data_IF_143257766244
#
_entry.id   IF_143257766244
#
_cell.length_a   1.000
_cell.length_b   1.000
_cell.length_c   1.000
_cell.angle_alpha   90.00
_cell.angle_beta   90.00
_cell.angle_gamma   90.00
#
_symmetry.space_group_name_H-M   'P 1'
#
loop_
_entity.id
_entity.type
_entity.pdbx_description
1 polymer ?
#
# COMPACT_ATOMS: atom_id res chain seq x y z
N UNK A 1 -10.62 17.42 -28.44
CA UNK A 1 -9.05 16.97 -27.53
C UNK A 1 -8.80 16.97 -26.50
N UNK A 2 -8.33 17.72 -25.74
CA UNK A 2 -8.14 17.96 -24.30
C UNK A 2 -9.46 17.39 -23.19
N UNK A 3 -10.68 17.72 -23.40
CA UNK A 3 -11.41 17.02 -22.86
C UNK A 3 -11.29 15.59 -23.12
N UNK A 4 -11.57 14.72 -23.80
CA UNK A 4 -11.31 13.34 -24.13
C UNK A 4 -9.94 13.48 -23.52
N UNK A 5 -9.11 13.89 -23.64
CA UNK A 5 -7.35 13.39 -23.41
C UNK A 5 -7.93 13.53 -21.65
N UNK A 6 -8.18 13.95 -20.69
CA UNK A 6 -8.45 14.06 -19.85
C UNK A 6 -9.46 13.31 -18.99
N UNK A 7 -10.69 12.64 -19.84
CA UNK A 7 -11.39 11.72 -19.50
C UNK A 7 -11.07 10.26 -19.80
N UNK A 8 -9.26 10.30 -20.67
CA UNK A 8 -8.83 8.58 -21.51
C UNK A 8 -7.95 8.68 -19.97
N UNK A 9 -7.09 9.54 -19.16
CA UNK A 9 -5.99 9.49 -18.47
C UNK A 9 -6.43 9.40 -17.21
N UNK A 10 -6.04 8.33 -16.13
CA UNK A 10 -6.58 8.50 -14.84
C UNK A 10 -5.74 9.73 -14.17
N UNK A 11 -6.18 9.70 -13.00
CA UNK A 11 -5.83 10.91 -12.29
C UNK A 11 -4.60 10.24 -11.83
N UNK A 12 -3.21 11.47 -11.61
CA UNK A 12 -2.06 11.08 -11.10
C UNK A 12 -1.21 10.51 -12.46
N UNK A 13 -1.97 9.71 -13.38
CA UNK A 13 -1.01 9.45 -15.01
C UNK A 13 -0.71 10.84 -15.93
N UNK A 14 0.55 10.61 -16.51
CA UNK A 14 1.07 11.75 -17.04
C UNK A 14 1.51 11.10 -19.08
N UNK A 15 1.40 11.73 -19.80
CA UNK A 15 1.08 11.41 -20.97
C UNK A 15 1.97 12.73 -22.15
N UNK A 16 3.33 12.02 -22.38
CA UNK A 16 3.63 12.87 -23.44
C UNK A 16 3.23 12.90 -25.11
N UNK A 17 3.00 14.14 -25.86
CA UNK A 17 2.61 13.83 -26.89
C UNK A 17 3.63 14.98 -27.72
N UNK A 18 4.47 13.93 -28.88
CA UNK A 18 5.45 15.07 -29.18
C UNK A 18 4.81 15.17 -30.58
N UNK A 19 5.22 16.40 -31.03
CA UNK A 19 4.66 16.52 -32.81
C UNK A 19 5.90 17.05 -33.54
N UNK A 20 5.78 16.02 -34.72
CA UNK A 20 7.45 16.48 -35.61
C UNK A 20 6.58 16.63 -37.17
N UNK A 21 6.88 17.90 -37.57
CA UNK A 21 6.92 18.33 -38.98
C UNK A 21 7.90 17.75 -39.92
N UNK A 22 7.36 17.51 -40.78
CA UNK A 22 8.03 16.88 -42.30
C UNK A 22 6.99 17.09 -43.47
N UNK A 23 7.09 18.42 -43.81
CA UNK A 23 7.17 19.00 -45.16
C UNK A 23 5.33 19.50 -45.05
N UNK A 24 4.96 18.30 -45.33
CA UNK A 24 3.25 18.71 -45.87
C UNK A 24 2.74 17.78 -44.41
N UNK A 25 3.32 16.45 -44.47
CA UNK A 25 2.89 16.05 -43.23
C UNK A 25 3.61 15.95 -41.42
N UNK A 26 2.99 15.36 -40.20
CA UNK A 26 3.46 15.20 -39.22
C UNK A 26 2.99 14.18 -38.90
N UNK A 27 4.48 14.38 -37.58
CA UNK A 27 3.92 12.27 -37.00
C UNK A 27 3.87 13.18 -35.98
N UNK A 28 3.06 12.29 -35.16
CA UNK A 28 2.70 12.90 -33.69
C UNK A 28 3.12 11.16 -32.97
N UNK A 29 3.76 11.01 -31.71
CA UNK A 29 4.12 10.17 -30.92
C UNK A 29 3.25 10.53 -30.05
N UNK A 30 2.46 10.01 -29.38
CA UNK A 30 1.82 9.48 -27.63
C UNK A 30 2.57 8.89 -26.93
N UNK A 31 3.03 8.88 -25.69
CA UNK A 31 3.63 8.06 -24.67
C UNK A 31 3.13 8.11 -23.09
N UNK A 32 2.45 6.88 -23.04
CA UNK A 32 2.26 7.10 -21.37
C UNK A 32 3.81 7.09 -20.59
N UNK A 33 3.74 8.03 -19.70
CA UNK A 33 4.88 7.94 -18.56
C UNK A 33 4.53 7.46 -17.66
N UNK A 34 5.67 6.79 -16.97
CA UNK A 34 6.14 6.37 -15.69
C UNK A 34 5.37 7.37 -14.83
N UNK A 35 4.33 6.40 -14.14
CA UNK A 35 4.45 8.00 -12.92
C UNK A 35 5.09 7.16 -11.15
N UNK A 36 5.95 6.89 -11.59
CA UNK A 36 6.45 5.50 -10.08
C UNK A 36 6.07 4.36 -9.90
N UNK A 37 5.64 4.04 -11.49
CA UNK A 37 5.57 2.40 -10.83
C UNK A 37 7.06 1.80 -11.18
N UNK A 38 7.29 0.58 -10.23
CA UNK A 38 8.87 -0.01 -10.17
C UNK A 38 8.92 -0.47 -11.39
N UNK A 39 7.89 -1.67 -11.93
CA UNK A 39 7.90 -2.69 -12.70
C UNK A 39 8.59 -2.18 -13.82
N UNK A 40 9.96 -3.08 -14.92
CA UNK A 40 10.37 -2.34 -15.96
C UNK A 40 9.56 -2.83 -16.95
N UNK A 41 8.01 -3.55 -16.86
CA UNK A 41 7.21 -3.54 -17.73
C UNK A 41 6.57 -2.44 -18.16
N UNK A 42 6.65 -1.36 -17.24
CA UNK A 42 5.72 -0.37 -18.24
C UNK A 42 6.65 0.82 -18.83
N UNK A 43 8.52 -0.01 -18.72
CA UNK A 43 9.20 0.96 -19.69
C UNK A 43 9.28 0.18 -21.00
N UNK A 44 8.07 -1.03 -21.63
CA UNK A 44 8.46 -1.73 -22.95
C UNK A 44 7.20 -1.30 -23.62
N UNK A 45 6.11 -0.18 -22.93
CA UNK A 45 5.03 0.07 -23.33
C UNK A 45 5.95 0.95 -24.21
N UNK A 46 5.57 0.66 -25.94
CA UNK A 46 6.08 1.32 -26.75
C UNK A 46 5.12 2.87 -27.10
N UNK A 47 5.55 3.83 -27.70
CA UNK A 47 5.60 4.67 -27.81
C UNK A 47 4.01 4.77 -28.83
N UNK A 48 3.17 5.10 -29.24
CA UNK A 48 2.04 5.33 -30.21
C UNK A 48 2.35 6.21 -31.44
N UNK A 49 2.69 6.23 -32.86
CA UNK A 49 2.90 6.77 -33.63
C UNK A 49 2.20 7.01 -34.71
N UNK A 50 1.50 8.76 -35.15
CA UNK A 50 0.76 8.43 -35.59
C UNK A 50 1.21 9.12 -37.02
N UNK A 51 0.94 8.96 -38.02
CA UNK A 51 1.37 9.85 -39.38
C UNK A 51 0.29 10.43 -40.12
N UNK A 52 0.69 12.06 -40.69
CA UNK A 52 -0.39 12.54 -41.53
C UNK A 52 -0.37 13.52 -41.76
N UNK A 53 -1.54 14.40 -42.79
CA UNK A 53 -2.03 15.96 -42.68
C UNK A 53 -2.25 16.54 -41.40
N UNK A 54 -2.50 17.82 -41.79
CA UNK A 54 -2.78 18.49 -40.35
C UNK A 54 -4.22 18.17 -40.38
N UNK A 55 -5.13 17.95 -41.49
CA UNK A 55 -6.49 17.94 -41.30
C UNK A 55 -6.58 16.40 -40.74
N UNK A 56 -6.29 15.09 -41.32
CA UNK A 56 -5.94 13.96 -40.89
C UNK A 56 -6.11 13.75 -39.88
N UNK A 57 -4.95 14.17 -39.04
CA UNK A 57 -5.11 13.79 -37.79
C UNK A 57 -5.40 14.92 -36.82
N UNK A 58 -6.01 15.86 -37.31
CA UNK A 58 -7.28 16.83 -36.36
C UNK A 58 -8.29 15.69 -36.32
N UNK A 59 -8.97 15.57 -37.54
CA UNK A 59 -10.25 14.28 -37.46
C UNK A 59 -10.39 13.30 -37.03
N UNK A 60 -8.86 12.30 -37.40
CA UNK A 60 -8.86 10.86 -36.24
C UNK A 60 -7.97 10.87 -35.25
N UNK A 61 -7.43 11.48 -34.55
CA UNK A 61 -6.47 11.50 -33.63
C UNK A 61 -6.69 11.10 -32.19
N UNK A 62 -7.76 11.73 -31.59
CA UNK A 62 -8.14 11.67 -30.52
C UNK A 62 -8.83 9.92 -30.57
N UNK A 63 -10.08 9.57 -31.70
CA UNK A 63 -9.98 7.87 -31.89
C UNK A 63 -8.97 7.10 -32.32
N UNK A 64 -8.14 7.23 -32.53
CA UNK A 64 -6.85 6.53 -32.97
C UNK A 64 -6.16 6.37 -31.49
N UNK A 65 -5.75 7.51 -31.00
CA UNK A 65 -5.06 7.29 -29.81
C UNK A 65 -6.04 6.80 -28.58
N UNK A 66 -7.25 6.80 -28.11
CA UNK A 66 -8.20 6.56 -27.57
C UNK A 66 -7.95 5.05 -26.94
N UNK A 67 -8.16 4.07 -27.94
CA UNK A 67 -7.79 2.46 -27.35
C UNK A 67 -6.27 2.13 -26.49
N UNK A 68 -5.40 2.43 -27.58
CA UNK A 68 -4.04 2.46 -26.98
C UNK A 68 -3.67 2.86 -25.21
N UNK A 69 -4.26 4.43 -25.78
CA UNK A 69 -4.15 5.06 -24.56
C UNK A 69 -4.87 4.39 -23.21
N UNK A 70 -6.05 4.09 -23.43
CA UNK A 70 -7.25 3.37 -22.38
C UNK A 70 -6.23 1.74 -21.36
N UNK A 71 -5.67 1.38 -22.90
CA UNK A 71 -5.14 0.03 -22.41
C UNK A 71 -3.71 -0.09 -21.52
N UNK A 72 -2.78 1.05 -22.40
CA UNK A 72 -1.78 1.12 -21.60
C UNK A 72 -1.84 2.03 -20.03
N UNK A 73 -2.67 2.74 -20.10
CA UNK A 73 -3.28 3.26 -18.84
C UNK A 73 -3.50 2.15 -18.06
N UNK A 74 -4.65 1.47 -18.45
CA UNK A 74 -5.46 0.19 -17.62
C UNK A 74 -3.94 -0.57 -16.90
N UNK A 75 -2.92 -0.80 -17.75
CA UNK A 75 -1.86 -2.04 -17.66
C UNK A 75 -1.24 -1.04 -15.79
N UNK A 76 -0.91 0.08 -16.39
CA UNK A 76 -0.05 0.59 -15.54
C UNK A 76 -0.43 0.94 -14.00
N UNK A 77 -1.78 1.71 -14.07
CA UNK A 77 -3.17 1.67 -12.85
C UNK A 77 -3.18 0.19 -12.02
N UNK A 78 -3.07 -0.65 -12.46
CA UNK A 78 -2.87 -1.96 -12.09
C UNK A 78 -2.14 -2.30 -11.24
N UNK A 79 -0.56 -2.21 -12.11
CA UNK A 79 0.44 -2.26 -11.30
C UNK A 79 0.94 -1.71 -10.70
N UNK A 80 0.67 -0.24 -10.51
CA UNK A 80 0.50 0.46 -8.98
C UNK A 80 0.10 0.56 -8.09
N UNK A 81 -1.49 -0.07 -8.49
CA UNK A 81 -2.49 -0.57 -7.40
C UNK A 81 -1.52 -2.13 -6.72
N UNK A 82 -1.41 -3.11 -7.52
CA UNK A 82 -0.75 -4.32 -6.93
C UNK A 82 0.55 -4.19 -6.03
N UNK A 83 1.79 -3.05 -6.56
CA UNK A 83 2.54 -2.62 -5.74
C UNK A 83 2.10 -2.16 -4.68
N UNK A 84 1.26 -0.82 -4.30
CA UNK A 84 1.26 -0.39 -3.27
C UNK A 84 -0.01 -1.58 -2.55
N UNK A 85 -1.03 -2.76 -2.88
CA UNK A 85 -1.44 -3.85 -1.93
C UNK A 85 -0.17 -4.92 -1.30
N UNK A 86 0.87 -5.20 -1.97
CA UNK A 86 2.06 -5.68 -1.89
C UNK A 86 2.81 -5.11 -0.57
N UNK A 87 2.92 -3.71 -0.88
CA UNK A 87 3.66 -2.62 0.10
C UNK A 87 2.94 -2.63 1.48
N UNK A 88 1.34 -2.28 1.28
CA UNK A 88 0.63 -2.48 3.10
C UNK A 88 0.48 -3.71 3.43
N UNK A 89 0.80 -5.59 2.60
CA UNK A 89 0.74 -6.32 3.22
C UNK A 89 1.83 -6.74 4.01
N UNK A 90 3.02 -6.03 3.39
CA UNK A 90 4.21 -6.44 4.09
C UNK A 90 4.36 -5.59 4.73
N UNK A 91 4.09 -4.39 5.26
CA UNK A 91 3.94 -3.65 5.96
C UNK A 91 3.40 -4.14 7.37
N UNK A 92 2.30 -4.63 7.31
CA UNK A 92 1.45 -5.13 8.31
C UNK A 92 1.87 -6.28 8.89
N UNK A 93 2.26 -7.39 7.98
CA UNK A 93 3.37 -8.72 8.50
C UNK A 93 4.81 -7.98 9.24
N UNK A 94 5.10 -6.75 9.05
CA UNK A 94 6.46 -6.37 9.74
C UNK A 94 5.89 -5.88 11.37
N UNK A 95 4.77 -5.01 10.92
CA UNK A 95 4.39 -4.55 12.20
C UNK A 95 3.52 -5.59 13.57
N UNK A 96 3.26 -6.35 12.65
CA UNK A 96 2.81 -7.41 13.42
C UNK A 96 3.68 -8.81 14.46
N UNK A 97 4.40 -8.04 13.58
CA UNK A 97 5.67 -9.33 14.09
C UNK A 97 6.56 -8.97 15.25
N UNK A 98 6.78 -7.46 14.99
CA UNK A 98 7.12 -6.23 15.80
C UNK A 98 6.58 -6.63 17.25
N UNK A 99 5.23 -6.21 17.43
CA UNK A 99 4.24 -6.18 17.79
C UNK A 99 3.97 -7.85 19.13
N UNK A 100 4.16 -8.53 18.29
CA UNK A 100 4.16 -10.01 18.78
C UNK A 100 5.32 -10.65 19.34
N UNK A 101 6.29 -9.73 19.29
CA UNK A 101 8.41 -10.04 19.66
C UNK A 101 7.97 -9.04 21.08
N UNK A 102 7.45 -7.72 20.95
CA UNK A 102 7.31 -7.00 22.49
C UNK A 102 6.53 -7.59 23.26
N UNK A 103 5.04 -8.18 22.25
CA UNK A 103 4.28 -8.47 23.45
C UNK A 103 5.05 -10.45 24.14
N UNK A 104 5.58 -11.29 23.78
CA UNK A 104 6.47 -11.81 24.05
C UNK A 104 7.40 -11.36 25.28
N UNK A 105 8.36 -10.18 25.05
CA UNK A 105 9.36 -9.90 26.26
C UNK A 105 8.23 -9.20 27.32
N UNK A 106 6.98 -8.93 27.27
CA UNK A 106 6.23 -8.27 28.81
C UNK A 106 5.80 -9.82 29.20
N UNK A 107 5.81 -10.36 28.74
CA UNK A 107 4.88 -11.75 29.43
C UNK A 107 5.91 -12.70 29.61
N UNK A 108 7.66 -12.64 28.96
CA UNK A 108 8.62 -12.98 30.22
C UNK A 108 9.11 -12.01 31.47
N UNK A 109 8.65 -10.98 31.28
CA UNK A 109 9.01 -10.29 32.65
C UNK A 109 7.99 -10.31 33.68
N UNK A 110 6.75 -10.40 33.07
CA UNK A 110 5.60 -11.05 33.77
C UNK A 110 5.76 -11.96 35.04
N UNK A 111 5.48 -12.94 33.98
CA UNK A 111 6.44 -14.28 34.50
C UNK A 111 7.31 -14.19 35.88
N UNK A 112 8.30 -13.49 35.35
CA UNK A 112 9.70 -13.29 36.14
C UNK A 112 9.16 -12.61 37.55
N UNK A 113 8.64 -11.17 37.42
CA UNK A 113 7.89 -10.74 38.37
C UNK A 113 7.11 -11.60 39.38
N UNK A 114 6.34 -13.41 38.86
CA UNK A 114 5.26 -13.66 39.34
C UNK A 114 6.67 -14.52 40.48
N UNK A 115 7.57 -14.91 39.55
CA UNK A 115 8.22 -15.78 40.25
C UNK A 115 8.99 -15.28 41.61
N UNK A 116 9.59 -13.87 40.97
CA UNK A 116 10.30 -13.08 42.26
C UNK A 116 9.41 -12.89 43.61
N UNK A 117 7.92 -13.29 43.33
CA UNK A 117 6.54 -12.55 44.67
C UNK A 117 6.57 -11.28 44.13
N UNK A 118 6.58 -10.61 42.84
CA UNK A 118 6.16 -8.91 42.55
C UNK A 118 5.26 -9.27 41.77
N UNK A 119 3.97 -9.02 42.77
CA UNK A 119 2.50 -9.89 42.41
C UNK A 119 1.68 -8.40 41.39
N UNK A 120 2.13 -7.11 41.88
CA UNK A 120 1.56 -5.87 41.78
C UNK A 120 1.96 -6.02 40.38
N UNK A 121 3.79 -6.03 40.63
CA UNK A 121 3.98 -5.75 38.74
C UNK A 121 3.43 -6.26 37.89
N UNK A 122 3.76 -7.81 38.13
CA UNK A 122 2.93 -8.86 37.40
C UNK A 122 1.81 -8.60 36.69
N UNK A 123 0.87 -8.10 37.48
CA UNK A 123 -0.42 -7.59 37.38
C UNK A 123 -0.43 -6.71 36.41
N UNK A 124 0.51 -5.46 36.76
CA UNK A 124 0.29 -4.59 35.87
C UNK A 124 1.14 -4.54 34.09
N UNK A 125 2.07 -5.49 34.06
CA UNK A 125 2.17 -6.66 32.58
C UNK A 125 1.69 -6.69 31.98
N UNK A 126 1.12 -7.58 32.65
CA UNK A 126 -0.28 -8.70 31.93
C UNK A 126 -0.96 -7.53 31.67
N UNK A 127 -1.42 -6.91 32.36
CA UNK A 127 -2.87 -5.98 31.96
C UNK A 127 -2.17 -4.67 30.67
N UNK A 128 -0.86 -4.59 30.59
CA UNK A 128 -0.06 -3.47 29.54
C UNK A 128 -0.31 -4.21 28.08
N UNK A 129 0.20 -6.00 28.77
CA UNK A 129 -0.49 -6.68 27.04
C UNK A 129 -1.70 -6.73 26.89
N UNK A 130 -2.78 -6.97 27.44
CA UNK A 130 -3.95 -7.13 27.36
C UNK A 130 -4.21 -5.37 26.45
N UNK A 131 -3.91 -4.94 26.74
CA UNK A 131 -3.96 -3.17 26.39
C UNK A 131 -3.55 -3.32 24.99
N UNK A 132 -2.68 -3.83 24.58
CA UNK A 132 -1.58 -4.33 23.07
C UNK A 132 -2.58 -5.48 22.44
N UNK A 133 -3.12 -6.72 23.23
CA UNK A 133 -3.77 -7.65 22.22
C UNK A 133 -5.02 -8.21 23.26
N UNK A 134 -5.80 -7.57 23.44
CA UNK A 134 -6.78 -7.82 24.14
C UNK A 134 -7.55 -9.30 24.06
N UNK A 135 -7.44 -10.25 23.00
CA UNK A 135 -7.39 -11.84 23.01
C UNK A 135 -6.48 -12.15 23.45
N UNK A 136 -5.23 -11.90 24.16
CA UNK A 136 -4.23 -12.46 24.79
C UNK A 136 -4.34 -13.98 25.32
N UNK A 137 -4.88 -15.15 25.41
CA UNK A 137 -5.40 -15.96 26.27
C UNK A 137 -4.55 -16.25 27.74
N UNK A 138 -3.42 -15.89 27.69
CA UNK A 138 -2.60 -16.46 28.78
C UNK A 138 -2.52 -15.35 29.69
N UNK A 139 -2.61 -13.57 29.10
CA UNK A 139 -2.25 -12.57 29.64
C UNK A 139 -3.79 -12.54 30.39
N UNK A 140 -4.76 -12.89 29.65
CA UNK A 140 -6.11 -12.51 30.16
C UNK A 140 -6.22 -13.49 31.80
N UNK A 141 -6.08 -14.88 31.57
CA UNK A 141 -6.05 -15.91 32.55
C UNK A 141 -5.24 -15.17 34.00
N UNK A 142 -4.13 -14.83 33.77
CA UNK A 142 -3.04 -14.45 34.93
C UNK A 142 -3.21 -13.37 35.51
N UNK A 143 -4.16 -12.41 34.64
CA UNK A 143 -4.73 -10.93 35.48
C UNK A 143 -5.72 -11.33 36.05
N UNK A 144 -6.40 -12.20 35.72
CA UNK A 144 -7.84 -12.98 36.92
C UNK A 144 -6.96 -13.68 37.80
N UNK A 145 -6.02 -14.44 37.93
CA UNK A 145 -5.19 -15.30 38.83
C UNK A 145 -4.81 -14.04 39.77
N UNK A 146 -4.37 -13.56 39.46
CA UNK A 146 -3.02 -12.10 40.53
C UNK A 146 -4.20 -11.24 41.12
N UNK A 147 -5.16 -10.90 40.58
CA UNK A 147 -6.26 -9.96 41.02
C UNK A 147 -7.05 -10.89 41.98
N UNK A 148 -7.31 -11.91 42.17
CA UNK A 148 -8.04 -13.16 43.24
C UNK A 148 -7.11 -13.26 44.04
N UNK A 149 -5.74 -13.32 44.06
CA UNK A 149 -4.58 -13.77 45.25
C UNK A 149 -4.67 -12.52 45.63
N UNK A 150 -4.48 -11.84 45.05
CA UNK A 150 -4.10 -9.84 45.85
C UNK A 150 -5.44 -9.29 46.85
N UNK A 151 -6.84 -9.50 45.94
CA UNK A 151 -7.80 -9.25 46.70
C UNK A 151 -8.35 -9.90 47.91
N UNK A 152 -7.42 -11.75 48.12
CA UNK A 152 -7.75 -12.58 49.63
C UNK A 152 -6.47 -12.01 50.44
N UNK A 153 -5.31 -11.48 50.37
CA UNK A 153 -4.13 -11.45 50.76
C UNK A 153 -4.71 -9.92 51.13
N UNK A 154 -5.38 -9.16 51.42
CA UNK A 154 -5.56 -8.21 51.96
C UNK A 154 -7.13 -7.65 53.09
N UNK A 155 -7.56 -9.47 53.56
CA UNK A 155 -8.25 -9.36 54.25
C UNK A 155 -8.09 -10.13 55.51
N UNK A 156 -6.50 -10.31 55.79
CA UNK A 156 -6.02 -10.24 57.09
C UNK A 156 -5.45 -9.61 57.81
#
# INVERSE_FOLDING_TARGET
>A
MFKEINEMIAAGQSVSITIHKTGVNMTVTVLHLDNGVKDDAVKKIKPLTLTGTAEELDEGFVSEITRPLQLSGGIISNIAEYEKGVEAAAGSTKAAKEVSDIIGKMIKDAEKYETDGKLSEALAEYKKVLEKEPKHSKASRKVDELTNSLSQTSLF
#
